data_IF_706282834140
#
_entry.id   IF_706282834140
#
_cell.length_a   1.000
_cell.length_b   1.000
_cell.length_c   1.000
_cell.angle_alpha   90.00
_cell.angle_beta   90.00
_cell.angle_gamma   90.00
#
_symmetry.space_group_name_H-M   'P 1'
#
loop_
_entity.id
_entity.type
_entity.pdbx_description
1 polymer ?
#
# COMPACT_ATOMS: atom_id res chain seq x y z
N UNK A 1 -0.50 3.07 -19.55
CA UNK A 1 0.51 2.32 -18.56
C UNK A 1 0.19 0.59 -18.86
N UNK A 2 1.25 0.48 -19.17
CA UNK A 2 1.04 -1.02 -19.43
C UNK A 2 1.91 -1.77 -18.68
N UNK A 3 1.29 -2.48 -17.28
CA UNK A 3 2.11 -2.90 -16.93
C UNK A 3 2.84 -4.01 -17.00
N UNK A 4 3.03 -4.38 -17.79
CA UNK A 4 3.39 -5.88 -18.71
C UNK A 4 5.02 -4.96 -18.72
N UNK A 5 4.81 -3.44 -19.07
CA UNK A 5 6.29 -3.04 -19.27
C UNK A 5 7.34 -2.91 -17.84
N UNK A 6 6.78 -3.13 -16.60
CA UNK A 6 7.32 -2.74 -15.29
C UNK A 6 7.79 -4.54 -14.70
N UNK A 7 6.73 -5.21 -15.26
CA UNK A 7 7.03 -6.82 -14.20
C UNK A 7 7.34 -7.66 -15.39
N UNK A 8 8.86 -8.90 -15.07
CA UNK A 8 8.92 -9.33 -15.47
C UNK A 8 8.42 -11.13 -15.68
N UNK A 9 7.12 -11.25 -14.67
CA UNK A 9 6.71 -11.92 -14.82
C UNK A 9 5.46 -11.88 -14.11
N UNK A 10 4.04 -12.39 -14.56
CA UNK A 10 2.65 -12.17 -14.22
C UNK A 10 2.35 -13.69 -13.75
N UNK A 11 1.95 -13.96 -12.82
CA UNK A 11 1.24 -15.15 -12.02
C UNK A 11 0.11 -14.79 -11.60
N UNK A 12 -0.83 -15.56 -11.94
CA UNK A 12 -2.47 -15.70 -11.66
C UNK A 12 -2.33 -16.46 -11.26
N UNK A 13 -3.34 -16.36 -9.38
CA UNK A 13 -3.04 -17.51 -8.50
C UNK A 13 -4.62 -17.26 -7.84
N UNK A 14 -5.55 -18.19 -7.88
CA UNK A 14 -6.76 -18.34 -7.17
C UNK A 14 -6.38 -18.29 -5.70
N UNK A 15 -7.56 -17.70 -4.96
CA UNK A 15 -7.38 -17.38 -3.30
C UNK A 15 -7.97 -18.82 -3.01
N UNK A 16 -7.23 -19.64 -2.20
CA UNK A 16 -7.85 -20.51 -1.60
C UNK A 16 -7.05 -20.70 0.00
N UNK A 17 -7.26 -21.95 0.81
CA UNK A 17 -6.47 -21.95 2.20
C UNK A 17 -4.94 -21.93 1.86
N UNK A 18 -4.63 -22.89 1.24
CA UNK A 18 -2.90 -23.08 0.81
C UNK A 18 -2.24 -21.98 -0.03
N UNK A 19 -3.27 -21.03 -0.95
CA UNK A 19 -2.83 -20.13 -2.04
C UNK A 19 -2.09 -18.96 -0.51
N UNK A 20 -2.99 -18.51 0.59
CA UNK A 20 -3.24 -17.58 0.94
C UNK A 20 -2.26 -17.74 1.91
N UNK A 21 -1.34 -18.68 2.42
CA UNK A 21 -0.46 -18.72 3.57
C UNK A 21 1.01 -19.37 2.70
N UNK A 22 0.97 -19.07 1.27
CA UNK A 22 1.73 -19.68 -0.12
C UNK A 22 1.82 -18.33 -0.41
N UNK A 23 2.17 -17.94 -1.82
CA UNK A 23 1.93 -17.54 -2.91
C UNK A 23 1.19 -15.92 -2.43
N UNK A 24 0.04 -15.98 -1.94
CA UNK A 24 -0.70 -14.70 -1.58
C UNK A 24 -0.30 -14.32 0.04
N UNK A 25 0.28 -14.97 0.50
CA UNK A 25 0.22 -14.55 1.86
C UNK A 25 0.75 -12.82 2.52
N UNK A 26 1.77 -12.69 1.67
CA UNK A 26 2.39 -11.21 1.94
C UNK A 26 0.94 -10.10 1.55
N UNK A 27 0.20 -10.33 0.44
CA UNK A 27 -0.74 -9.54 0.27
C UNK A 27 -2.36 -9.53 0.97
N UNK A 28 -2.10 -11.01 1.68
CA UNK A 28 -3.13 -11.03 2.98
C UNK A 28 -3.09 -10.08 3.93
N UNK A 29 -1.65 -10.02 4.27
CA UNK A 29 -0.90 -9.54 5.82
C UNK A 29 -1.19 -8.04 5.23
N UNK A 30 -1.22 -7.63 3.84
CA UNK A 30 -1.52 -6.06 3.53
C UNK A 30 -2.79 -5.57 3.72
N UNK A 31 -3.76 -6.74 2.94
CA UNK A 31 -5.18 -6.33 3.02
C UNK A 31 -5.34 -6.27 4.50
N UNK A 32 -5.08 -6.90 5.61
CA UNK A 32 -5.37 -6.74 7.04
C UNK A 32 -4.86 -6.06 7.75
N UNK A 33 -3.45 -5.35 7.43
CA UNK A 33 -2.93 -4.20 7.76
C UNK A 33 -3.76 -2.84 7.43
N UNK A 34 -4.33 -2.78 6.23
CA UNK A 34 -5.22 -1.61 5.59
C UNK A 34 -5.80 -2.09 6.30
N UNK A 35 -7.43 -2.58 6.68
CA UNK A 35 -8.49 -2.62 7.43
C UNK A 35 -8.36 -2.20 8.62
N UNK A 36 -7.07 -2.93 9.84
CA UNK A 36 -6.87 -2.11 10.73
C UNK A 36 -6.55 -0.67 11.28
N UNK A 37 -5.48 -0.20 9.73
CA UNK A 37 -4.99 1.36 9.50
C UNK A 37 -6.55 2.36 9.69
N UNK A 38 -7.30 1.41 8.52
CA UNK A 38 -8.41 2.50 8.32
C UNK A 38 -9.85 2.93 9.77
N UNK A 39 -9.64 1.60 10.20
CA UNK A 39 -10.36 1.52 11.80
C UNK A 39 -10.00 2.91 12.40
N UNK A 40 -8.64 2.49 12.77
CA UNK A 40 -7.68 3.32 13.72
C UNK A 40 -7.98 4.86 13.29
N UNK A 41 -7.74 5.10 12.16
CA UNK A 41 -7.15 6.42 11.52
C UNK A 41 -8.44 6.94 10.90
N UNK A 42 -9.49 6.82 10.76
CA UNK A 42 -10.59 7.59 10.50
C UNK A 42 -11.99 6.91 10.79
N UNK A 43 -12.47 7.97 11.52
CA UNK A 43 -13.61 7.96 12.49
C UNK A 43 -14.95 6.96 11.29
N UNK A 44 -14.93 7.60 10.24
CA UNK A 44 -15.99 7.78 8.87
C UNK A 44 -15.53 7.28 7.69
N UNK A 45 -15.58 5.72 7.26
CA UNK A 45 -14.74 5.43 5.85
C UNK A 45 -16.12 6.06 4.57
N UNK A 46 -15.91 6.79 3.84
CA UNK A 46 -16.57 7.06 2.58
C UNK A 46 -16.31 6.23 1.38
N UNK A 47 -16.77 5.87 0.75
CA UNK A 47 -16.42 5.26 -0.60
C UNK A 47 -15.76 5.66 -1.33
N UNK A 48 -16.48 7.09 -1.39
CA UNK A 48 -15.91 8.07 -2.38
C UNK A 48 -14.46 8.99 -2.11
N UNK A 49 -13.93 8.33 -1.16
CA UNK A 49 -12.28 8.46 -0.54
C UNK A 49 -11.82 7.30 -0.13
N UNK A 50 -12.14 6.13 -0.73
CA UNK A 50 -11.20 4.94 -0.78
C UNK A 50 -10.24 4.91 -1.13
N UNK A 51 -10.07 5.16 -2.31
CA UNK A 51 -8.45 5.73 -3.25
C UNK A 51 -7.97 6.25 -2.50
N UNK A 52 -8.00 7.65 -1.90
CA UNK A 52 -7.02 8.84 -0.92
C UNK A 52 -6.75 7.40 0.20
N UNK A 53 -7.67 7.35 1.51
CA UNK A 53 -7.50 6.07 2.07
C UNK A 53 -5.99 5.28 1.78
N UNK A 54 -6.33 4.12 0.67
CA UNK A 54 -5.18 3.30 -0.14
C UNK A 54 -4.00 4.22 -0.18
N UNK A 55 -3.84 5.12 -0.69
CA UNK A 55 -2.88 6.14 -1.68
C UNK A 55 -2.21 6.62 -0.14
N UNK A 56 -3.10 6.64 0.84
CA UNK A 56 -2.22 7.52 1.97
C UNK A 56 -1.63 6.40 3.23
N UNK A 57 -2.19 4.81 2.99
CA UNK A 57 -2.00 3.58 3.82
C UNK A 57 -0.16 3.21 2.48
N UNK A 58 -0.46 3.17 1.59
CA UNK A 58 0.63 2.77 0.75
C UNK A 58 1.86 3.98 0.97
N UNK A 59 1.39 5.17 0.77
CA UNK A 59 2.47 6.33 1.21
C UNK A 59 3.38 6.01 2.47
N UNK A 60 2.60 5.80 3.54
CA UNK A 60 3.39 5.20 4.98
C UNK A 60 3.92 4.28 4.59
N UNK A 61 3.34 3.08 4.60
CA UNK A 61 3.86 1.59 4.16
C UNK A 61 5.44 2.07 3.74
N UNK A 62 5.48 2.55 2.45
CA UNK A 62 6.69 2.82 1.91
C UNK A 62 7.91 3.50 2.65
N UNK A 63 7.63 4.26 3.11
CA UNK A 63 8.26 5.26 4.11
C UNK A 63 8.63 4.77 5.72
N UNK A 64 8.08 3.92 6.19
CA UNK A 64 8.30 3.62 7.06
C UNK A 64 9.83 3.08 7.89
N UNK A 65 10.28 3.11 6.83
CA UNK A 65 11.74 2.65 7.38
C UNK A 65 12.77 4.18 6.92
N UNK A 66 12.03 4.96 6.73
CA UNK A 66 12.42 6.29 6.46
C UNK A 66 13.45 7.16 8.13
N UNK A 67 13.16 6.65 9.12
CA UNK A 67 13.76 6.93 10.38
C UNK A 67 13.67 8.48 10.47
N UNK A 68 14.42 9.17 11.04
CA UNK A 68 14.35 10.37 11.05
C UNK A 68 14.83 11.39 9.66
N UNK A 69 15.36 10.53 8.44
CA UNK A 69 14.91 11.55 7.56
C UNK A 69 13.33 11.24 6.50
N UNK A 70 12.46 11.16 7.53
CA UNK A 70 11.13 11.74 6.67
C UNK A 70 10.53 12.77 6.36
N UNK A 71 11.30 14.01 7.45
CA UNK A 71 11.14 15.18 7.12
C UNK A 71 11.90 16.04 5.95
N UNK A 72 13.26 15.04 5.80
CA UNK A 72 13.89 15.43 4.30
C UNK A 72 13.80 15.13 3.27
N UNK A 73 12.54 14.27 3.35
CA UNK A 73 11.99 13.39 2.06
C UNK A 73 10.92 14.56 1.76
N UNK A 74 10.54 14.42 2.46
CA UNK A 74 8.64 15.47 2.79
C UNK A 74 9.30 16.48 1.91
N UNK A 75 10.43 17.92 2.49
CA UNK A 75 10.96 18.57 1.30
C UNK A 75 10.95 18.35 0.18
N UNK A 76 11.69 17.34 0.19
CA UNK A 76 12.13 16.73 -1.14
C UNK A 76 11.08 16.60 -2.19
N UNK A 77 10.15 16.15 -1.68
CA UNK A 77 8.57 15.76 -2.90
C UNK A 77 7.57 17.08 -2.60
N UNK A 78 8.05 17.68 -1.55
CA UNK A 78 7.34 18.93 -2.24
C UNK A 78 7.64 20.26 -2.78
N UNK A 79 9.67 20.06 -3.25
CA UNK A 79 9.73 21.27 -4.25
C UNK A 79 10.19 20.42 -5.51
N UNK A 80 10.27 19.15 -5.61
CA UNK A 80 10.64 18.33 -7.25
C UNK A 80 9.25 18.06 -7.29
N UNK A 81 7.82 17.79 -6.82
CA UNK A 81 6.76 17.75 -7.85
C UNK A 81 6.43 15.91 -8.04
N UNK A 82 7.59 15.30 -7.12
CA UNK A 82 7.56 13.70 -7.26
C UNK A 82 6.71 13.41 -6.28
#
# INVERSE_FOLDING_TARGET
VNIADYVEIHIMEKSSEQTTKETLKWVHIAISNTKRNFVGNHYKIKRKYLQLYLNEFVYKLNRRYFGERIFDRLVIASITGL
#
